data_IF_203817558976
#
_entry.id   IF_203817558976
#
_cell.length_a   1.000
_cell.length_b   1.000
_cell.length_c   1.000
_cell.angle_alpha   90.00
_cell.angle_beta   90.00
_cell.angle_gamma   90.00
#
_symmetry.space_group_name_H-M   'P 1'
#
loop_
_entity.id
_entity.type
_entity.pdbx_description
1 polymer ?
#
# COMPACT_ATOMS: atom_id res chain seq x y z
N UNK A 1 9.60 -23.04 5.86
CA UNK A 1 8.92 -21.81 6.40
C UNK A 1 9.08 -21.07 7.68
N UNK A 2 8.77 -21.80 8.60
CA UNK A 2 9.05 -21.35 10.39
C UNK A 2 10.60 -20.81 10.40
N UNK A 3 11.27 -21.58 9.87
CA UNK A 3 13.13 -20.88 10.04
C UNK A 3 13.18 -19.86 9.48
N UNK A 4 12.45 -19.26 8.30
CA UNK A 4 13.35 -17.68 7.56
C UNK A 4 11.81 -16.99 8.45
N UNK A 5 10.63 -16.91 8.57
CA UNK A 5 10.16 -16.07 9.44
C UNK A 5 10.72 -15.44 10.81
N UNK A 6 11.23 -16.99 11.19
CA UNK A 6 11.60 -16.64 12.99
C UNK A 6 12.87 -15.36 12.40
N UNK A 7 14.34 -15.62 11.20
CA UNK A 7 15.04 -14.95 11.14
C UNK A 7 14.49 -13.30 11.38
N UNK A 8 13.37 -12.87 10.24
CA UNK A 8 13.10 -12.06 9.64
C UNK A 8 12.27 -11.70 10.87
N UNK A 9 11.47 -11.79 11.70
CA UNK A 9 10.92 -11.38 13.09
C UNK A 9 12.08 -11.11 13.76
N UNK A 10 13.26 -11.62 14.00
CA UNK A 10 13.96 -11.41 14.94
C UNK A 10 14.82 -10.11 14.12
N UNK A 11 15.37 -9.95 12.94
CA UNK A 11 15.83 -8.71 12.26
C UNK A 11 14.80 -7.39 12.57
N UNK A 12 13.59 -7.74 12.76
CA UNK A 12 12.40 -6.43 13.06
C UNK A 12 12.71 -6.22 14.65
N UNK A 13 12.48 -7.06 14.81
CA UNK A 13 13.06 -6.36 16.76
C UNK A 13 14.33 -6.30 17.15
N UNK A 14 15.18 -6.25 16.22
CA UNK A 14 16.58 -5.56 16.33
C UNK A 14 16.63 -4.09 15.91
N UNK A 15 16.28 -3.85 14.46
CA UNK A 15 15.66 -3.05 14.14
C UNK A 15 15.14 -1.79 14.64
N UNK A 16 13.69 -2.07 15.12
CA UNK A 16 13.02 -1.52 16.45
C UNK A 16 14.11 -1.33 17.66
N UNK A 17 14.95 -1.97 18.08
CA UNK A 17 15.85 -1.57 19.56
C UNK A 17 16.88 -1.04 18.81
N UNK A 18 17.27 -0.78 17.42
CA UNK A 18 18.26 0.12 17.11
C UNK A 18 17.88 1.39 16.91
N UNK A 19 16.59 1.67 16.24
CA UNK A 19 16.12 3.06 15.99
C UNK A 19 15.64 3.93 17.34
N UNK A 20 15.28 2.65 18.27
CA UNK A 20 15.05 3.26 19.67
C UNK A 20 16.12 3.84 20.59
N UNK A 21 17.35 3.63 20.12
CA UNK A 21 18.36 3.99 20.78
C UNK A 21 19.34 4.78 20.12
N UNK A 22 19.42 5.06 18.97
CA UNK A 22 20.06 5.90 18.25
C UNK A 22 18.98 7.38 18.06
N UNK A 23 17.26 6.94 18.49
CA UNK A 23 16.58 8.51 19.16
C UNK A 23 16.96 8.74 20.10
N UNK A 24 17.13 8.05 21.46
CA UNK A 24 17.43 8.25 22.84
C UNK A 24 18.90 8.95 22.76
N UNK A 25 20.11 8.32 22.02
CA UNK A 25 21.65 9.27 22.08
C UNK A 25 21.51 10.43 21.31
N UNK A 26 20.75 10.82 20.07
CA UNK A 26 20.10 12.05 19.41
C UNK A 26 19.53 13.12 20.30
N UNK A 27 18.80 12.91 21.17
CA UNK A 27 17.87 13.47 22.10
C UNK A 27 19.19 14.01 23.22
N UNK A 28 19.92 12.98 23.93
CA UNK A 28 20.82 13.73 24.80
C UNK A 28 21.76 14.63 24.16
N UNK A 29 22.30 14.40 23.13
CA UNK A 29 23.00 15.71 22.48
C UNK A 29 22.53 16.97 22.49
N UNK A 30 21.05 16.81 21.73
CA UNK A 30 20.23 18.33 21.70
C UNK A 30 20.21 18.65 23.64
N UNK A 31 20.04 17.92 24.19
CA UNK A 31 19.67 18.38 25.59
C UNK A 31 21.67 18.68 26.06
N UNK A 32 22.61 18.53 25.98
CA UNK A 32 23.67 18.78 26.20
C UNK A 32 23.82 20.02 25.58
N UNK A 33 23.26 20.37 23.95
CA UNK A 33 23.59 21.16 23.69
C UNK A 33 22.98 22.38 24.18
N UNK A 34 21.69 22.54 24.71
CA UNK A 34 21.00 23.51 25.35
C UNK A 34 21.39 23.64 26.81
N UNK A 35 22.48 22.66 27.34
CA UNK A 35 22.59 23.02 28.71
C UNK A 35 24.30 23.51 28.39
N UNK A 36 24.69 23.41 27.41
CA UNK A 36 26.05 24.19 26.91
C UNK A 36 25.99 25.66 26.27
N UNK A 37 24.70 25.65 26.12
CA UNK A 37 24.76 27.28 25.11
C UNK A 37 24.38 28.06 26.64
N UNK A 38 25.00 29.58 26.38
CA UNK A 38 24.59 29.77 27.39
C UNK A 38 23.70 30.99 27.01
N UNK A 39 22.49 30.91 28.21
CA UNK A 39 21.52 31.94 28.38
C UNK A 39 21.99 33.32 28.11
N UNK A 40 21.68 33.57 26.92
CA UNK A 40 21.78 35.08 26.32
C UNK A 40 20.74 36.29 26.78
N UNK A 41 20.59 36.78 27.90
CA UNK A 41 19.33 38.02 28.36
C UNK A 41 19.92 39.26 26.84
N UNK A 42 18.92 39.56 26.13
CA UNK A 42 19.42 41.13 25.45
C UNK A 42 18.75 41.87 25.79
N UNK A 43 19.34 42.75 26.51
CA UNK A 43 18.68 44.42 26.44
C UNK A 43 18.35 44.76 25.75
N UNK A 44 17.08 44.89 24.85
CA UNK A 44 16.61 45.36 24.18
C UNK A 44 16.86 46.92 23.87
N UNK A 45 17.80 48.05 23.37
CA UNK A 45 17.69 49.09 22.97
C UNK A 45 16.81 49.61 21.69
N UNK A 46 16.20 50.54 22.10
CA UNK A 46 15.06 51.38 20.79
C UNK A 46 16.19 51.68 19.37
N UNK A 47 16.02 51.22 18.55
CA UNK A 47 16.85 51.38 17.12
C UNK A 47 18.37 50.75 17.26
N UNK A 48 18.51 49.76 18.02
CA UNK A 48 19.32 48.96 17.82
C UNK A 48 19.52 47.63 17.18
N UNK A 49 19.21 47.15 16.02
CA UNK A 49 18.70 45.71 15.74
C UNK A 49 19.71 44.68 15.78
N UNK A 50 20.98 44.26 16.73
CA UNK A 50 22.04 43.55 16.49
C UNK A 50 21.38 42.13 16.50
N UNK A 51 22.34 42.27 15.27
CA UNK A 51 22.25 40.58 14.78
C UNK A 51 23.51 39.46 15.14
N UNK A 52 23.23 39.31 16.65
CA UNK A 52 24.79 38.79 17.46
C UNK A 52 24.31 37.71 17.47
N UNK A 53 23.37 36.80 17.42
CA UNK A 53 23.00 34.75 17.45
C UNK A 53 21.36 35.15 17.20
N UNK A 54 20.86 33.58 16.43
CA UNK A 54 19.83 33.97 16.08
C UNK A 54 19.45 32.83 17.60
N UNK A 55 17.56 33.04 17.74
CA UNK A 55 16.78 32.40 18.67
C UNK A 55 16.46 31.37 18.02
N UNK A 56 16.32 31.03 16.88
CA UNK A 56 16.19 29.76 16.00
C UNK A 56 17.07 28.81 16.85
N UNK A 57 16.82 27.97 18.50
CA UNK A 57 16.96 27.33 18.63
C UNK A 57 15.90 26.47 17.81
N UNK A 58 16.44 25.32 17.00
CA UNK A 58 15.58 24.49 16.18
C UNK A 58 14.96 23.44 17.58
N UNK A 59 14.13 23.80 18.04
CA UNK A 59 13.16 23.40 19.16
C UNK A 59 12.12 22.62 18.49
N UNK A 60 11.92 22.10 17.09
CA UNK A 60 11.71 20.73 16.49
C UNK A 60 11.97 20.07 15.68
N UNK A 61 13.15 19.24 16.86
CA UNK A 61 13.76 18.41 15.60
C UNK A 61 12.85 17.36 15.66
N UNK A 62 12.24 16.93 14.05
CA UNK A 62 11.12 16.22 13.55
C UNK A 62 11.81 14.88 13.94
N UNK A 63 12.90 14.51 14.49
CA UNK A 63 13.50 12.84 14.92
C UNK A 63 12.82 12.64 15.96
N UNK A 64 13.24 13.49 17.32
CA UNK A 64 13.08 13.39 18.35
C UNK A 64 11.89 13.78 18.55
N UNK A 65 10.93 14.73 17.65
CA UNK A 65 9.62 15.06 17.93
C UNK A 65 8.30 14.36 16.85
N UNK A 66 8.62 12.36 17.56
CA UNK A 66 7.83 11.75 16.66
C UNK A 66 7.00 10.84 17.67
N UNK A 67 6.00 10.82 17.04
CA UNK A 67 4.54 10.51 18.17
C UNK A 67 4.34 9.16 17.44
N UNK A 68 4.07 7.60 17.76
CA UNK A 68 3.16 6.88 17.65
C UNK A 68 1.65 7.55 18.11
N UNK A 69 0.64 7.41 17.06
CA UNK A 69 -0.48 7.61 16.66
C UNK A 69 -1.46 6.26 16.75
N UNK A 70 -2.07 6.34 17.52
CA UNK A 70 -3.01 5.24 17.83
C UNK A 70 -4.00 4.90 16.78
N UNK A 71 -3.42 3.28 16.53
CA UNK A 71 -3.80 2.71 15.35
C UNK A 71 -5.03 2.98 15.54
N UNK A 72 -6.09 2.87 14.83
CA UNK A 72 -7.29 2.84 14.90
C UNK A 72 -7.55 1.62 13.89
N UNK A 73 -8.24 0.41 14.16
CA UNK A 73 -8.44 -0.90 13.37
C UNK A 73 -10.16 -0.37 12.35
N UNK A 74 -9.62 -0.23 11.21
CA UNK A 74 -10.34 -0.10 10.00
C UNK A 74 -11.28 -1.15 9.87
N UNK A 75 -12.61 -1.94 9.78
CA UNK A 75 -13.51 -2.37 9.61
C UNK A 75 -13.65 -2.78 8.05
N UNK A 76 -12.69 -3.11 7.10
CA UNK A 76 -13.01 -3.24 6.05
C UNK A 76 -13.32 -4.45 5.95
N UNK A 77 -14.53 -4.17 4.88
CA UNK A 77 -15.53 -5.25 4.55
C UNK A 77 -14.95 -5.68 3.47
N UNK A 78 -14.59 -7.07 3.69
CA UNK A 78 -13.89 -7.91 2.58
C UNK A 78 -15.22 -8.60 1.32
N UNK A 79 -14.44 -7.73 0.00
CA UNK A 79 -16.04 -8.20 -0.81
C UNK A 79 -16.11 -9.32 -1.05
N UNK A 80 -17.11 -10.35 -0.87
CA UNK A 80 -17.38 -11.87 -0.97
C UNK A 80 -17.33 -12.04 -2.40
N UNK A 81 -16.76 -12.57 -3.72
CA UNK A 81 -17.08 -12.98 -4.77
C UNK A 81 -17.37 -14.54 -4.57
N UNK A 82 -18.84 -14.41 -5.63
CA UNK A 82 -19.94 -15.68 -5.76
C UNK A 82 -20.09 -16.00 -6.87
N UNK A 83 -19.63 -17.42 -7.14
CA UNK A 83 -19.31 -18.03 -8.22
C UNK A 83 -20.57 -18.15 -9.09
N UNK A 84 -21.40 -17.70 -9.74
CA UNK A 84 -22.26 -18.06 -10.54
C UNK A 84 -22.42 -19.25 -11.49
N UNK A 85 -22.60 -20.31 -10.90
CA UNK A 85 -22.37 -21.59 -12.42
C UNK A 85 -23.83 -21.65 -12.92
N UNK A 86 -24.17 -21.02 -13.78
CA UNK A 86 -25.61 -21.18 -15.04
C UNK A 86 -25.19 -22.27 -15.36
N UNK A 87 -25.96 -23.46 -15.67
CA UNK A 87 -26.33 -24.96 -15.94
C UNK A 87 -26.72 -24.30 -17.41
N UNK A 88 -25.88 -24.49 -18.14
CA UNK A 88 -26.32 -24.23 -19.64
C UNK A 88 -26.85 -25.48 -20.28
N UNK A 89 -28.31 -25.85 -20.43
CA UNK A 89 -28.66 -26.71 -21.55
C UNK A 89 -28.35 -26.76 -22.48
N UNK A 90 -27.62 -27.69 -23.02
CA UNK A 90 -27.24 -27.90 -24.38
C UNK A 90 -28.24 -29.03 -25.10
N UNK A 91 -28.86 -28.46 -25.52
CA UNK A 91 -29.76 -29.03 -26.98
C UNK A 91 -29.30 -29.57 -28.30
N UNK A 92 -28.91 -30.09 -28.06
CA UNK A 92 -28.48 -31.35 -29.31
C UNK A 92 -29.74 -31.53 -30.65
N UNK A 93 -29.68 -30.84 -31.54
CA UNK A 93 -30.53 -31.33 -32.46
C UNK A 93 -30.08 -32.47 -33.28
N UNK A 94 -30.54 -33.52 -33.07
CA UNK A 94 -30.56 -34.18 -33.64
C UNK A 94 -31.18 -34.14 -35.11
N UNK A 95 -30.57 -33.94 -36.06
CA UNK A 95 -31.71 -34.27 -37.58
C UNK A 95 -31.15 -36.00 -38.20
N UNK A 96 -32.52 -36.59 -37.84
CA UNK A 96 -31.89 -37.57 -38.92
C UNK A 96 -31.98 -37.14 -40.48
N UNK A 97 -30.96 -36.86 -40.97
CA UNK A 97 -31.75 -36.87 -42.21
C UNK A 97 -31.76 -38.28 -42.75
N UNK A 98 -32.82 -38.46 -43.38
CA UNK A 98 -33.43 -39.59 -44.03
C UNK A 98 -32.81 -39.36 -45.50
N UNK A 99 -31.96 -40.75 -45.32
CA UNK A 99 -30.36 -40.61 -46.67
C UNK A 99 -31.60 -41.23 -47.83
N UNK A 100 -32.59 -40.58 -48.59
CA UNK A 100 -33.03 -40.76 -49.53
C UNK A 100 -32.31 -40.99 -50.46
N UNK A 101 -30.92 -42.24 -50.40
CA UNK A 101 -30.84 -42.82 -51.73
C UNK A 101 -30.63 -42.25 -53.07
N UNK A 102 -29.50 -41.26 -53.58
CA UNK A 102 -29.39 -41.03 -54.64
C UNK A 102 -28.26 -41.38 -55.26
N UNK A 103 -28.47 -42.40 -56.57
CA UNK A 103 -27.24 -43.08 -56.57
C UNK A 103 -26.50 -42.85 -58.34
N UNK A 104 -26.59 -41.05 -58.42
CA UNK A 104 -26.24 -40.88 -59.53
C UNK A 104 -25.53 -38.90 -59.41
N UNK A 105 -26.21 -38.08 -58.57
CA UNK A 105 -25.44 -36.70 -58.36
C UNK A 105 -26.21 -36.01 -57.84
N UNK A 106 -25.82 -35.76 -56.53
CA UNK A 106 -26.85 -35.09 -55.27
C UNK A 106 -26.48 -33.26 -55.58
N UNK A 107 -26.95 -32.46 -56.64
CA UNK A 107 -26.88 -31.38 -56.61
C UNK A 107 -27.46 -30.48 -54.93
N UNK A 108 -27.20 -30.45 -54.43
CA UNK A 108 -26.62 -29.27 -52.97
C UNK A 108 -27.09 -27.72 -53.75
N UNK A 109 -28.06 -27.24 -53.76
CA UNK A 109 -28.26 -26.05 -54.20
C UNK A 109 -27.05 -24.92 -53.34
N UNK A 110 -26.04 -24.31 -53.96
CA UNK A 110 -25.23 -23.44 -53.26
C UNK A 110 -26.00 -21.90 -53.40
N UNK A 111 -27.46 -22.14 -53.57
CA UNK A 111 -27.37 -20.37 -53.65
C UNK A 111 -27.93 -20.16 -52.13
N UNK A 112 -27.83 -18.55 -52.21
CA UNK A 112 -27.78 -17.41 -50.73
C UNK A 112 -29.25 -17.90 -50.18
N UNK A 113 -29.80 -17.90 -49.10
CA UNK A 113 -31.07 -17.87 -48.75
C UNK A 113 -31.92 -16.85 -49.58
N UNK A 114 -33.13 -17.74 -50.01
CA UNK A 114 -34.30 -16.90 -50.26
C UNK A 114 -34.37 -15.83 -49.34
N UNK A 115 -34.71 -14.76 -49.48
CA UNK A 115 -35.21 -14.20 -48.24
C UNK A 115 -36.68 -14.17 -48.38
N UNK A 116 -37.64 -14.35 -47.17
CA UNK A 116 -38.64 -14.53 -47.86
C UNK A 116 -39.08 -13.62 -46.06
#
# INVERSE_FOLDING_TARGET
>A
MKKKVVVVNFIISLTVLFTMLFQTIHSYEHVFKQLSEKHCDHKYTAGQNEITHSHSVDSSCSICHFAFSTFIPNSFQIPSFHKVISEISYQFVYSQTVSTFFKGSLFALRAPPALL
#
